data_IF_279350224979
#
_entry.id   IF_279350224979
#
_cell.length_a   1.000
_cell.length_b   1.000
_cell.length_c   1.000
_cell.angle_alpha   90.00
_cell.angle_beta   90.00
_cell.angle_gamma   90.00
#
_symmetry.space_group_name_H-M   'P 1'
#
loop_
_entity.id
_entity.type
_entity.pdbx_description
1 polymer ?
#
# COMPACT_ATOMS: atom_id res chain seq x y z
N UNK A 1 -22.57 -12.93 -52.94
CA UNK A 1 -22.83 -12.16 -51.56
C UNK A 1 -22.23 -12.87 -50.77
N UNK A 2 -20.80 -14.49 -51.13
CA UNK A 2 -20.06 -14.99 -49.86
C UNK A 2 -18.60 -13.96 -49.74
N UNK A 3 -18.77 -13.39 -50.23
CA UNK A 3 -17.14 -12.52 -50.00
C UNK A 3 -17.28 -11.71 -48.64
N UNK A 4 -18.29 -10.52 -48.93
CA UNK A 4 -18.82 -9.55 -47.60
C UNK A 4 -18.58 -10.21 -46.42
N UNK A 5 -19.04 -11.35 -46.26
CA UNK A 5 -19.49 -12.24 -44.72
C UNK A 5 -18.24 -12.27 -44.18
N UNK A 6 -17.33 -13.07 -45.02
CA UNK A 6 -15.81 -13.48 -45.17
C UNK A 6 -14.90 -12.23 -44.78
N UNK A 7 -15.02 -11.29 -45.15
CA UNK A 7 -14.48 -9.88 -44.72
C UNK A 7 -14.43 -9.85 -43.36
N UNK A 8 -15.99 -9.41 -43.13
CA UNK A 8 -16.19 -9.01 -41.68
C UNK A 8 -16.45 -10.25 -40.60
N UNK A 9 -16.16 -11.40 -41.13
CA UNK A 9 -16.33 -12.32 -39.93
C UNK A 9 -14.36 -12.42 -39.95
N UNK A 10 -13.69 -12.17 -40.66
CA UNK A 10 -12.39 -12.10 -40.56
C UNK A 10 -11.75 -10.70 -40.38
N UNK A 11 -12.64 -9.58 -39.93
CA UNK A 11 -12.28 -8.27 -39.26
C UNK A 11 -12.34 -8.75 -37.75
N UNK A 12 -14.12 -9.24 -37.60
CA UNK A 12 -14.58 -9.58 -35.73
C UNK A 12 -13.49 -10.57 -35.54
N UNK A 13 -12.72 -11.29 -36.00
CA UNK A 13 -11.84 -12.54 -35.78
C UNK A 13 -10.63 -11.73 -35.34
N UNK A 14 -9.95 -11.05 -36.00
CA UNK A 14 -8.99 -9.91 -36.23
C UNK A 14 -9.13 -9.42 -34.44
N UNK A 15 -9.90 -8.17 -34.71
CA UNK A 15 -10.49 -7.38 -33.31
C UNK A 15 -10.36 -8.66 -32.02
N UNK A 16 -11.33 -9.22 -32.17
CA UNK A 16 -11.10 -10.15 -30.92
C UNK A 16 -9.47 -10.82 -30.36
N UNK A 17 -8.97 -11.26 -31.49
CA UNK A 17 -7.71 -11.70 -31.27
C UNK A 17 -6.80 -10.70 -30.73
N UNK A 18 -6.42 -9.58 -31.49
CA UNK A 18 -6.20 -8.23 -30.81
C UNK A 18 -6.59 -8.03 -29.40
N UNK A 19 -7.77 -8.19 -28.65
CA UNK A 19 -8.29 -7.99 -27.68
C UNK A 19 -7.73 -8.87 -26.58
N UNK A 20 -8.26 -10.01 -26.88
CA UNK A 20 -7.23 -11.16 -26.17
C UNK A 20 -6.01 -11.27 -25.96
N UNK A 21 -4.94 -11.06 -26.98
CA UNK A 21 -3.70 -11.02 -26.82
C UNK A 21 -3.00 -9.37 -26.01
N UNK A 22 -4.14 -8.67 -26.28
CA UNK A 22 -3.91 -7.42 -24.94
C UNK A 22 -4.57 -7.74 -23.75
N UNK A 23 -5.54 -8.62 -23.07
CA UNK A 23 -5.71 -9.03 -22.47
C UNK A 23 -4.64 -9.83 -21.55
N UNK A 24 -4.32 -11.09 -22.36
CA UNK A 24 -2.88 -11.68 -21.91
C UNK A 24 -1.77 -11.09 -21.79
N UNK A 25 -1.76 -10.37 -22.05
CA UNK A 25 -0.27 -9.34 -21.74
C UNK A 25 -0.44 -8.42 -20.55
N UNK A 26 -1.49 -7.79 -20.37
CA UNK A 26 -1.73 -7.13 -19.32
C UNK A 26 -2.20 -8.08 -18.48
N UNK A 27 -2.41 -9.40 -18.44
CA UNK A 27 -2.93 -10.15 -17.42
C UNK A 27 -1.12 -11.00 -16.87
N UNK A 28 -0.42 -10.92 -17.97
CA UNK A 28 1.28 -11.38 -17.10
C UNK A 28 1.97 -10.14 -17.00
N UNK A 29 1.49 -8.67 -17.22
CA UNK A 29 2.80 -7.76 -16.42
C UNK A 29 2.05 -7.54 -15.02
N UNK A 30 0.69 -7.97 -14.76
CA UNK A 30 -0.19 -7.61 -13.48
C UNK A 30 0.60 -9.07 -12.87
N UNK A 31 0.79 -10.38 -13.37
CA UNK A 31 1.22 -11.06 -12.54
C UNK A 31 2.27 -11.54 -12.26
N UNK A 32 3.60 -10.61 -12.97
CA UNK A 32 4.40 -10.30 -12.93
C UNK A 32 5.00 -9.47 -11.81
N UNK A 33 4.25 -8.39 -12.09
CA UNK A 33 4.19 -7.05 -10.78
C UNK A 33 3.48 -8.03 -9.71
N UNK A 34 3.05 -8.98 -9.50
CA UNK A 34 2.38 -9.12 -8.12
C UNK A 34 3.39 -10.34 -7.50
N UNK A 35 3.91 -11.01 -8.23
CA UNK A 35 4.99 -11.60 -8.37
C UNK A 35 6.72 -11.14 -7.47
N UNK A 36 6.64 -10.05 -7.92
CA UNK A 36 7.68 -8.83 -7.19
C UNK A 36 7.22 -8.28 -5.91
N UNK A 37 5.56 -8.15 -6.17
CA UNK A 37 5.43 -7.15 -4.68
C UNK A 37 5.32 -8.45 -3.80
N UNK A 38 5.26 -9.81 -4.34
CA UNK A 38 4.93 -10.95 -3.14
C UNK A 38 6.32 -11.18 -2.76
N UNK A 39 7.70 -10.92 -3.59
CA UNK A 39 9.18 -11.28 -3.01
C UNK A 39 9.19 -10.18 -2.28
N UNK A 40 9.23 -8.89 -2.05
CA UNK A 40 9.28 -7.77 -1.97
C UNK A 40 8.11 -7.80 0.21
N UNK A 41 7.00 -8.30 -0.06
CA UNK A 41 6.51 -8.90 0.81
C UNK A 41 7.27 -9.53 1.86
N UNK A 42 7.47 -10.49 1.51
CA UNK A 42 8.24 -11.79 2.34
C UNK A 42 9.48 -11.28 3.13
N UNK A 43 9.72 -10.17 1.55
CA UNK A 43 11.19 -9.12 2.84
C UNK A 43 11.00 -8.71 4.10
N UNK A 44 9.73 -7.92 3.26
CA UNK A 44 9.12 -6.77 4.40
C UNK A 44 8.80 -7.63 5.86
N UNK A 45 8.60 -8.83 5.97
CA UNK A 45 7.33 -9.74 6.44
C UNK A 45 8.31 -9.37 8.32
N UNK A 46 8.77 -9.32 8.68
CA UNK A 46 9.17 -8.98 9.92
C UNK A 46 10.12 -7.61 10.63
N UNK A 47 10.37 -6.71 9.02
CA UNK A 47 10.57 -5.44 9.55
C UNK A 47 10.02 -4.76 8.01
N UNK A 48 9.92 -3.33 8.32
CA UNK A 48 9.38 -2.91 7.83
C UNK A 48 10.51 -2.27 6.13
N UNK A 49 10.39 -2.63 5.26
CA UNK A 49 11.43 -2.52 4.25
C UNK A 49 11.37 -1.22 3.07
N UNK A 50 12.25 -0.13 3.40
CA UNK A 50 12.59 1.33 2.94
C UNK A 50 12.82 0.83 1.31
N UNK A 51 12.38 1.09 0.31
CA UNK A 51 12.60 1.48 -0.91
C UNK A 51 12.46 3.14 -1.32
N UNK A 52 13.32 3.69 -0.93
CA UNK A 52 13.59 5.21 -1.66
C UNK A 52 12.83 5.68 -0.72
N UNK A 53 11.58 6.10 -1.10
CA UNK A 53 10.42 7.07 -0.32
C UNK A 53 9.34 6.82 0.24
N UNK A 54 9.41 5.27 -0.54
CA UNK A 54 8.08 4.06 0.16
C UNK A 54 8.83 3.63 1.19
N UNK A 55 7.57 3.22 1.71
CA UNK A 55 8.08 2.09 3.02
C UNK A 55 6.87 0.85 3.29
N UNK A 56 7.52 -0.45 3.05
CA UNK A 56 6.56 -1.37 2.79
C UNK A 56 6.71 -1.82 4.51
N UNK A 57 5.13 -1.20 5.02
CA UNK A 57 4.72 -1.94 6.74
C UNK A 57 4.99 -3.54 6.41
N UNK A 58 5.34 -4.03 7.70
CA UNK A 58 4.66 -5.83 7.64
C UNK A 58 3.33 -5.92 7.82
N UNK A 59 2.03 -5.23 8.28
CA UNK A 59 0.67 -5.34 8.23
C UNK A 59 0.50 -5.37 6.65
N UNK A 60 0.92 -4.25 6.31
CA UNK A 60 0.78 -4.26 4.26
C UNK A 60 1.11 -5.67 3.70
N UNK A 61 2.29 -5.92 4.18
CA UNK A 61 3.10 -7.20 3.48
C UNK A 61 1.95 -8.20 3.64
N UNK A 62 1.85 -8.34 4.98
CA UNK A 62 0.41 -9.81 5.44
C UNK A 62 -0.81 -9.32 4.67
N UNK A 63 -0.83 -8.61 4.80
CA UNK A 63 -2.44 -8.31 3.90
C UNK A 63 -2.64 -8.31 2.44
N UNK A 64 -1.39 -7.84 1.73
CA UNK A 64 -0.84 -7.76 0.51
C UNK A 64 -0.93 -9.44 0.13
N UNK A 65 -0.30 -10.50 0.69
CA UNK A 65 -0.40 -11.86 0.74
C UNK A 65 -1.81 -12.41 0.99
N UNK A 66 -2.36 -12.23 2.00
CA UNK A 66 -3.49 -12.62 2.61
C UNK A 66 -4.60 -12.35 1.21
N UNK A 67 -4.58 -11.46 0.81
CA UNK A 67 -6.04 -11.32 -0.48
C UNK A 67 -5.17 -11.89 -1.42
N UNK A 68 -4.13 -11.81 -1.75
CA UNK A 68 -3.89 -12.65 -3.18
C UNK A 68 -4.41 -14.67 -2.80
N UNK A 69 -4.10 -14.72 -1.93
CA UNK A 69 -4.20 -16.35 -1.14
C UNK A 69 -5.70 -16.70 -0.93
N UNK A 70 -6.25 -15.62 -0.51
CA UNK A 70 -7.63 -15.55 -0.95
C UNK A 70 -8.62 -15.64 -2.18
N UNK A 71 -7.77 -14.31 -3.12
CA UNK A 71 -8.44 -14.37 -4.88
C UNK A 71 -8.03 -15.51 -5.34
N UNK A 72 -6.60 -16.02 -4.70
CA UNK A 72 -6.38 -17.87 -5.45
C UNK A 72 -7.02 -18.86 -4.86
N UNK A 73 -7.66 -18.78 -3.95
CA UNK A 73 -9.24 -19.70 -3.77
C UNK A 73 -10.15 -19.73 -4.13
N UNK A 74 -10.44 -18.56 -4.23
CA UNK A 74 -11.86 -18.03 -4.65
C UNK A 74 -12.39 -18.01 -6.61
N UNK A 75 -11.21 -17.74 -6.70
CA UNK A 75 -10.99 -17.49 -8.56
C UNK A 75 -11.27 -19.07 -8.74
N UNK A 76 -10.87 -20.16 -8.54
CA UNK A 76 -11.37 -21.67 -8.85
C UNK A 76 -12.34 -22.13 -8.38
N UNK A 77 -12.95 -22.06 -7.18
CA UNK A 77 -14.27 -22.07 -6.18
C UNK A 77 -15.17 -21.56 -7.20
N UNK A 78 -14.95 -20.31 -7.89
CA UNK A 78 -15.94 -19.53 -8.37
C UNK A 78 -16.25 -20.18 -10.04
N UNK A 79 -15.34 -20.40 -10.26
CA UNK A 79 -15.40 -21.18 -11.58
C UNK A 79 -16.26 -22.56 -11.54
N UNK A 80 -15.56 -23.45 -10.62
CA UNK A 80 -16.37 -24.46 -10.44
C UNK A 80 -17.65 -24.56 -10.30
N UNK A 81 -17.91 -23.23 -9.80
CA UNK A 81 -19.88 -23.21 -9.20
C UNK A 81 -19.87 -22.83 -10.49
N UNK A 82 -19.47 -22.02 -11.71
CA UNK A 82 -20.15 -21.54 -12.99
C UNK A 82 -20.25 -22.81 -13.79
N UNK A 83 -19.27 -23.55 -13.90
CA UNK A 83 -19.13 -25.10 -14.52
C UNK A 83 -20.44 -26.12 -13.98
N UNK A 84 -21.05 -26.18 -12.79
CA UNK A 84 -21.49 -26.71 -12.03
C UNK A 84 -23.36 -26.07 -12.85
N UNK A 85 -23.46 -24.73 -12.70
CA UNK A 85 -24.71 -24.02 -12.47
C UNK A 85 -24.62 -24.07 -14.31
N UNK A 86 -23.52 -23.95 -15.12
CA UNK A 86 -24.31 -23.58 -16.68
C UNK A 86 -23.69 -24.87 -17.85
N UNK A 87 -23.60 -26.26 -17.08
CA UNK A 87 -23.26 -27.36 -17.49
C UNK A 87 -22.07 -27.32 -18.07
N UNK A 88 -20.86 -26.26 -17.70
CA UNK A 88 -19.67 -25.72 -18.70
C UNK A 88 -18.62 -27.19 -18.49
N UNK A 89 -18.04 -27.75 -18.85
CA UNK A 89 -16.84 -28.78 -19.06
C UNK A 89 -15.54 -27.93 -18.25
N UNK A 90 -15.02 -28.78 -17.05
CA UNK A 90 -14.15 -28.28 -16.30
C UNK A 90 -12.80 -28.44 -16.79
N UNK A 91 -12.07 -27.73 -17.32
CA UNK A 91 -10.70 -28.21 -17.49
C UNK A 91 -9.28 -28.03 -17.08
N UNK A 92 -8.78 -29.16 -16.53
CA UNK A 92 -7.93 -28.33 -15.32
C UNK A 92 -6.82 -28.02 -15.72
N UNK A 93 -6.80 -28.31 -16.92
CA UNK A 93 -5.53 -27.24 -17.96
C UNK A 93 -5.36 -25.84 -17.40
N UNK A 94 -6.37 -24.83 -17.26
CA UNK A 94 -6.97 -23.88 -16.95
C UNK A 94 -6.34 -23.47 -15.66
N UNK A 95 -6.71 -24.27 -14.56
CA UNK A 95 -6.29 -24.56 -13.26
C UNK A 95 -5.34 -23.48 -12.58
N UNK A 96 -4.50 -23.72 -13.65
CA UNK A 96 -2.99 -22.70 -13.02
C UNK A 96 -2.96 -21.43 -13.52
N UNK A 97 -3.82 -21.32 -14.35
CA UNK A 97 -4.17 -19.71 -15.17
C UNK A 97 -5.26 -19.31 -13.66
N UNK A 98 -6.24 -20.17 -13.51
CA UNK A 98 -7.14 -19.61 -12.31
C UNK A 98 -6.71 -19.25 -11.24
N UNK A 99 -5.64 -20.10 -11.16
CA UNK A 99 -4.89 -20.05 -9.53
C UNK A 99 -4.18 -18.89 -9.76
N UNK A 100 -3.51 -18.66 -10.74
CA UNK A 100 -2.47 -16.88 -10.85
C UNK A 100 -3.26 -16.08 -10.57
N UNK A 101 -4.84 -16.51 -11.40
CA UNK A 101 -5.13 -15.29 -11.91
C UNK A 101 -6.41 -14.90 -10.57
N UNK A 102 -6.52 -15.48 -9.87
CA UNK A 102 -7.20 -15.03 -8.63
C UNK A 102 -6.01 -14.69 -7.87
N UNK A 103 -4.49 -15.50 -7.58
CA UNK A 103 -3.75 -14.61 -6.57
C UNK A 103 -3.32 -13.09 -7.26
N UNK A 104 -3.45 -12.35 -8.27
CA UNK A 104 -3.22 -11.58 -9.16
C UNK A 104 -4.36 -10.34 -9.28
N UNK A 105 -5.80 -10.66 -9.38
CA UNK A 105 -6.39 -9.92 -8.83
C UNK A 105 -6.99 -9.94 -7.50
N UNK A 106 -6.85 -11.01 -6.65
CA UNK A 106 -7.07 -10.97 -5.31
C UNK A 106 -5.94 -9.92 -4.51
N UNK A 107 -4.62 -9.94 -4.49
CA UNK A 107 -3.43 -8.94 -4.28
C UNK A 107 -3.35 -7.76 -4.66
N UNK A 108 -3.29 -7.16 -6.31
CA UNK A 108 -3.26 -6.33 -7.17
C UNK A 108 -4.33 -5.33 -7.59
N UNK A 109 -5.59 -6.64 -7.97
CA UNK A 109 -6.55 -5.41 -7.94
C UNK A 109 -7.26 -5.20 -7.02
N UNK A 110 -7.35 -5.41 -5.87
CA UNK A 110 -8.23 -5.21 -4.69
C UNK A 110 -7.01 -3.85 -4.23
N UNK A 111 -5.76 -3.79 -3.89
CA UNK A 111 -4.63 -2.99 -3.66
C UNK A 111 -5.43 -1.26 -4.44
N UNK A 112 -5.10 -2.04 -5.99
CA UNK A 112 -5.93 -0.68 -6.64
C UNK A 112 -7.09 -0.21 -6.72
N UNK A 113 -8.05 -1.24 -5.99
CA UNK A 113 -9.65 -0.49 -5.42
C UNK A 113 -9.42 0.23 -4.23
N UNK A 114 -8.56 0.05 -3.44
CA UNK A 114 -8.33 0.38 -2.31
C UNK A 114 -7.67 1.85 -2.15
N UNK A 115 -6.99 1.77 -3.13
CA UNK A 115 -5.69 2.65 -2.72
C UNK A 115 -6.63 4.45 -2.82
N UNK A 116 -7.42 4.47 -3.27
CA UNK A 116 -8.46 5.37 -3.57
C UNK A 116 -9.36 5.72 -2.09
N UNK A 117 -9.32 4.65 -1.27
CA UNK A 117 -10.13 4.71 0.09
C UNK A 117 -9.14 5.13 1.15
N UNK A 118 -7.82 5.18 1.17
CA UNK A 118 -6.82 5.40 2.18
C UNK A 118 -6.91 7.27 2.41
N UNK A 119 -7.42 7.38 3.79
CA UNK A 119 -8.01 8.34 4.43
C UNK A 119 -6.60 9.18 4.33
N UNK A 120 -6.21 10.58 4.01
CA UNK A 120 -4.77 11.11 3.80
C UNK A 120 -4.09 10.91 5.21
N UNK A 121 -3.16 10.29 5.01
CA UNK A 121 -2.06 10.12 6.37
C UNK A 121 -2.46 10.49 7.01
N UNK A 122 -2.97 10.32 8.81
CA UNK A 122 -3.22 10.75 9.78
C UNK A 122 -2.08 11.50 9.95
N UNK A 123 -2.01 12.76 10.11
CA UNK A 123 -0.79 13.94 10.67
C UNK A 123 0.14 13.02 11.50
N UNK A 124 1.35 13.08 10.97
CA UNK A 124 2.63 12.47 12.24
C UNK A 124 2.26 12.86 13.78
N UNK A 125 1.88 12.00 14.81
CA UNK A 125 1.46 12.34 15.87
C UNK A 125 2.74 13.31 16.37
N UNK A 126 1.89 14.26 16.35
CA UNK A 126 2.92 15.20 17.17
C UNK A 126 3.02 14.74 18.57
N UNK A 127 4.29 14.12 19.11
CA UNK A 127 4.39 13.74 20.42
C UNK A 127 4.49 14.86 20.61
N UNK A 128 4.23 15.85 22.09
CA UNK A 128 4.85 16.96 22.52
C UNK A 128 5.70 16.69 22.69
N UNK A 129 6.91 18.17 22.43
CA UNK A 129 8.39 17.47 23.08
C UNK A 129 8.18 17.70 24.34
N UNK A 130 8.89 16.64 25.24
CA UNK A 130 8.72 16.44 26.64
C UNK A 130 9.26 17.30 27.16
N UNK A 131 7.63 18.26 28.12
CA UNK A 131 7.57 19.20 28.76
C UNK A 131 8.79 19.37 29.82
N UNK A 132 10.07 20.67 29.00
CA UNK A 132 11.04 21.03 30.23
C UNK A 132 9.93 21.27 31.39
N UNK A 133 11.57 20.19 32.47
CA UNK A 133 10.82 20.43 34.01
C UNK A 133 10.27 21.83 34.37
N UNK A 134 9.27 21.74 34.76
CA UNK A 134 8.68 23.31 35.37
C UNK A 134 10.16 23.79 36.67
N UNK A 135 10.09 24.74 36.16
CA UNK A 135 11.45 25.42 37.42
C UNK A 135 10.92 25.00 38.58
N UNK A 136 11.35 24.43 39.58
CA UNK A 136 10.74 24.08 41.03
C UNK A 136 10.67 25.79 41.34
N UNK A 137 9.24 25.91 42.18
CA UNK A 137 9.68 27.39 42.61
C UNK A 137 10.25 27.29 43.73
N UNK A 138 11.49 27.36 43.89
CA UNK A 138 12.33 27.80 44.41
C UNK A 138 12.18 29.23 44.64
N UNK A 139 11.36 29.74 45.62
CA UNK A 139 11.13 31.41 46.15
C UNK A 139 12.43 32.24 46.11
N UNK A 140 12.61 32.74 45.17
CA UNK A 140 13.25 33.34 45.47
C UNK A 140 13.98 33.93 47.18
N UNK A 141 14.96 33.49 47.19
CA UNK A 141 15.63 33.87 48.46
C UNK A 141 15.59 35.41 48.80
N UNK A 142 14.83 36.13 49.71
CA UNK A 142 14.95 37.88 49.66
C UNK A 142 16.64 38.35 49.17
N UNK A 143 16.00 39.10 48.07
CA UNK A 143 16.96 40.16 47.79
C UNK A 143 17.16 41.19 48.66
N UNK A 144 18.81 41.08 49.34
CA UNK A 144 18.72 42.45 49.85
C UNK A 144 18.23 43.82 48.84
N UNK A 145 17.63 44.98 49.13
CA UNK A 145 17.31 45.46 48.24
C UNK A 145 18.33 46.29 47.90
N UNK A 146 18.20 46.53 46.43
CA UNK A 146 19.83 46.75 45.96
C UNK A 146 19.74 48.32 46.54
N UNK A 147 21.16 48.56 46.85
CA UNK A 147 21.60 50.02 47.14
C UNK A 147 22.29 50.45 45.85
N UNK A 148 21.43 51.77 45.65
CA UNK A 148 22.42 52.36 44.64
C UNK A 148 23.26 53.42 45.55
N UNK A 149 24.20 53.20 44.70
CA UNK A 149 25.42 54.45 44.97
C UNK A 149 25.24 55.74 45.12
N UNK A 150 25.42 56.38 46.47
CA UNK A 150 25.06 57.66 46.45
C UNK A 150 26.15 58.46 46.52
N UNK A 151 25.66 59.61 46.02
CA UNK A 151 27.12 60.79 45.76
C UNK A 151 27.88 61.20 46.62
N UNK A 152 27.18 60.79 48.12
CA UNK A 152 28.21 60.97 48.76
C UNK A 152 29.29 60.03 49.32
N UNK A 153 29.57 58.52 48.70
CA UNK A 153 30.07 57.74 48.71
C UNK A 153 31.80 58.29 48.17
N UNK A 154 31.74 59.08 47.79
CA UNK A 154 33.34 59.64 47.24
C UNK A 154 33.93 60.82 47.87
N UNK A 155 33.93 61.34 49.49
CA UNK A 155 33.87 62.19 50.08
C UNK A 155 34.98 61.67 51.21
N UNK A 156 35.23 60.12 51.12
CA UNK A 156 36.06 59.39 52.37
C UNK A 156 37.34 59.32 51.75
N UNK A 157 38.36 60.14 51.99
CA UNK A 157 39.64 60.06 51.44
C UNK A 157 40.03 59.18 52.72
N UNK A 158 41.00 58.30 52.40
CA UNK A 158 41.51 57.40 53.14
C UNK A 158 42.74 58.36 54.23
#
# INVERSE_FOLDING_TARGET
MSSKSNDENAAIGVVVAVIAFAALFFFALLAFAALVFTVLALLAWKKPLRLGRFVITPDEAHAFVGRGLIGMALAPTFWAFCCILFGLPFEADYLGYLLIGGYTLGSVGIEILTADDEPPAAAPDHTPPPALPTPADKAPAPTEPFRFATWDDEEKPS
#
